data_IF_672453036082
#
_entry.id   IF_672453036082
#
_cell.length_a   1.000
_cell.length_b   1.000
_cell.length_c   1.000
_cell.angle_alpha   90.00
_cell.angle_beta   90.00
_cell.angle_gamma   90.00
#
_symmetry.space_group_name_H-M   'P 1'
#
loop_
_entity.id
_entity.type
_entity.pdbx_description
1 polymer ?
#
# COMPACT_ATOMS: atom_id res chain seq x y z
N UNK A 1 -1.69 -13.42 23.06
CA UNK A 1 -2.38 -13.33 21.74
C UNK A 1 -1.96 -13.46 20.97
N UNK A 2 -2.28 -13.96 19.98
CA UNK A 2 -1.87 -14.03 18.26
C UNK A 2 -2.57 -12.70 17.82
N UNK A 3 -1.28 -12.38 16.79
CA UNK A 3 -1.61 -11.16 16.20
C UNK A 3 -3.30 -10.53 15.39
N UNK A 4 -3.29 -12.12 15.07
CA UNK A 4 -4.89 -11.72 13.92
C UNK A 4 -5.79 -11.85 14.91
N UNK A 5 -5.75 -12.54 16.27
CA UNK A 5 -6.80 -12.37 17.35
C UNK A 5 -6.97 -11.08 17.88
N UNK A 6 -6.42 -10.36 17.86
CA UNK A 6 -6.27 -8.78 18.71
C UNK A 6 -6.78 -7.76 17.41
N UNK A 7 -7.03 -8.52 16.14
CA UNK A 7 -7.75 -7.61 15.25
C UNK A 7 -9.46 -7.87 15.06
N UNK A 8 -9.88 -8.85 16.05
CA UNK A 8 -11.20 -9.37 15.87
C UNK A 8 -12.28 -8.33 16.53
N UNK A 9 -12.12 -7.66 17.39
CA UNK A 9 -12.65 -6.58 18.03
C UNK A 9 -12.98 -5.36 17.35
N UNK A 10 -11.49 -4.92 16.62
CA UNK A 10 -11.36 -3.59 15.98
C UNK A 10 -12.10 -3.80 14.10
N UNK A 11 -12.37 -5.08 13.90
CA UNK A 11 -12.86 -5.92 12.43
C UNK A 11 -13.91 -5.50 12.60
N UNK A 12 -14.79 -5.86 13.68
CA UNK A 12 -16.27 -6.18 13.97
C UNK A 12 -16.80 -4.58 14.06
N UNK A 13 -16.04 -3.99 14.78
CA UNK A 13 -16.59 -2.43 14.92
C UNK A 13 -16.17 -1.74 13.90
N UNK A 14 -15.25 -2.03 12.73
CA UNK A 14 -15.09 -1.61 11.37
C UNK A 14 -15.91 -2.36 10.43
N UNK A 15 -16.33 -3.58 10.48
CA UNK A 15 -17.62 -3.70 9.52
C UNK A 15 -18.99 -3.01 10.03
N UNK A 16 -19.11 -3.00 11.47
CA UNK A 16 -20.50 -2.51 11.99
C UNK A 16 -20.59 -0.61 11.78
N UNK A 17 -19.07 -0.15 11.30
CA UNK A 17 -19.43 1.41 11.29
C UNK A 17 -19.30 1.26 9.81
N UNK A 18 -18.74 0.85 8.33
CA UNK A 18 -19.00 0.64 6.85
C UNK A 18 -20.38 0.30 6.69
N UNK A 19 -20.83 -0.74 7.18
CA UNK A 19 -22.44 -0.65 7.18
C UNK A 19 -23.13 0.39 7.16
N UNK A 20 -22.97 1.21 8.85
CA UNK A 20 -23.79 2.64 8.71
C UNK A 20 -23.63 3.62 7.91
N UNK A 21 -22.41 4.19 7.46
CA UNK A 21 -21.94 4.39 6.18
C UNK A 21 -22.26 4.05 4.38
N UNK A 22 -23.32 2.95 4.51
CA UNK A 22 -23.32 2.76 3.24
C UNK A 22 -22.70 1.68 2.31
N UNK A 23 -21.76 1.30 2.69
CA UNK A 23 -21.26 -0.04 1.85
C UNK A 23 -21.68 -1.28 2.19
N UNK A 24 -21.65 -1.80 0.92
CA UNK A 24 -22.67 -2.99 0.59
C UNK A 24 -22.15 -4.20 1.61
N UNK A 25 -23.34 -5.20 2.19
CA UNK A 25 -22.52 -6.10 3.19
C UNK A 25 -21.94 -7.89 2.14
N UNK A 26 -22.35 -7.44 0.64
CA UNK A 26 -21.57 -8.20 0.01
C UNK A 26 -19.95 -7.87 -0.24
N UNK A 27 -19.72 -5.96 0.45
CA UNK A 27 -18.72 -6.06 0.34
C UNK A 27 -17.72 -5.85 1.07
N UNK A 28 -18.02 -6.43 2.58
CA UNK A 28 -17.81 -6.72 3.66
C UNK A 28 -17.79 -7.96 3.84
N UNK A 29 -17.40 -9.11 3.11
CA UNK A 29 -16.81 -10.27 3.86
C UNK A 29 -14.92 -10.52 3.50
N UNK A 30 -14.93 -10.66 5.11
CA UNK A 30 -13.39 -10.92 5.92
C UNK A 30 -12.96 -11.90 6.26
N UNK A 31 -12.19 -12.68 6.19
CA UNK A 31 -11.81 -14.01 6.53
C UNK A 31 -12.11 -15.23 5.82
N UNK A 32 -11.39 -15.86 5.50
CA UNK A 32 -11.17 -17.39 4.65
C UNK A 32 -10.53 -16.84 3.39
N UNK A 33 -10.71 -18.44 2.45
CA UNK A 33 -10.25 -18.55 1.03
C UNK A 33 -11.26 -17.48 0.48
N UNK A 34 -11.09 -16.52 -1.10
CA UNK A 34 -12.50 -16.31 -1.70
C UNK A 34 -12.20 -17.17 -3.06
N UNK A 35 -13.61 -17.74 -3.81
CA UNK A 35 -12.53 -18.07 -4.92
C UNK A 35 -12.64 -17.70 -6.05
N UNK A 36 -11.53 -18.24 -6.93
CA UNK A 36 -11.21 -17.20 -8.01
C UNK A 36 -12.17 -17.27 -8.85
N UNK A 37 -12.04 -15.81 -9.40
CA UNK A 37 -13.19 -15.95 -10.55
C UNK A 37 -13.18 -16.78 -11.62
N UNK A 38 -14.08 -17.31 -11.96
CA UNK A 38 -14.45 -18.05 -13.33
C UNK A 38 -14.38 -17.49 -14.64
N UNK A 39 -14.18 -16.22 -15.10
CA UNK A 39 -13.78 -15.10 -15.56
C UNK A 39 -13.49 -14.12 -14.85
N UNK A 40 -11.92 -13.85 -15.93
CA UNK A 40 -10.78 -12.89 -15.49
C UNK A 40 -10.53 -11.95 -16.58
N UNK A 41 -10.97 -10.42 -16.41
CA UNK A 41 -10.96 -9.33 -16.82
C UNK A 41 -9.20 -8.84 -16.96
N UNK A 42 -8.24 -9.57 -17.50
CA UNK A 42 -7.07 -8.90 -18.19
C UNK A 42 -7.11 -7.63 -18.93
N UNK A 43 -6.01 -6.73 -18.66
CA UNK A 43 -5.96 -5.51 -18.96
C UNK A 43 -4.86 -5.26 -19.88
N UNK A 44 -5.55 -4.31 -21.25
CA UNK A 44 -4.71 -4.78 -22.34
C UNK A 44 -3.64 -3.92 -22.53
N UNK A 45 -4.14 -2.35 -22.06
CA UNK A 45 -3.05 -1.90 -22.02
C UNK A 45 -3.16 -0.75 -20.63
N UNK A 46 -1.70 -0.25 -20.47
CA UNK A 46 -1.83 0.65 -19.55
C UNK A 46 -1.56 2.05 -20.41
N UNK A 47 -2.18 3.29 -19.61
CA UNK A 47 -2.20 4.73 -20.56
C UNK A 47 -0.48 5.07 -19.94
N UNK A 48 -0.49 6.48 -20.32
CA UNK A 48 0.51 7.61 -19.34
C UNK A 48 0.41 7.67 -17.91
N UNK A 49 -0.98 8.15 -17.62
CA UNK A 49 -1.10 8.18 -16.44
C UNK A 49 -1.21 7.12 -15.45
N UNK A 50 -1.76 6.11 -15.91
CA UNK A 50 -1.06 5.09 -14.94
C UNK A 50 0.51 4.41 -14.70
N UNK A 51 1.19 4.71 -16.29
CA UNK A 51 2.52 4.46 -16.24
C UNK A 51 3.04 5.66 -15.24
N UNK A 52 2.55 6.67 -15.36
CA UNK A 52 3.13 7.76 -14.06
C UNK A 52 2.98 7.23 -12.85
N UNK A 53 1.85 7.05 -12.48
CA UNK A 53 1.22 6.44 -11.09
C UNK A 53 2.27 5.43 -10.53
N UNK A 54 2.21 4.04 -11.63
CA UNK A 54 3.33 2.95 -11.29
C UNK A 54 4.61 3.45 -10.86
N UNK A 55 5.33 4.44 -11.65
CA UNK A 55 6.78 4.82 -12.04
C UNK A 55 6.90 5.59 -10.47
N UNK A 56 6.15 6.20 -10.06
CA UNK A 56 5.75 7.05 -8.56
C UNK A 56 6.08 6.02 -7.59
N UNK A 57 4.88 4.87 -7.47
CA UNK A 57 4.69 3.33 -7.01
C UNK A 57 6.20 3.12 -6.65
N UNK A 58 6.81 2.48 -7.48
CA UNK A 58 8.18 2.07 -7.83
C UNK A 58 9.29 2.93 -6.94
N UNK A 59 8.71 4.05 -7.48
CA UNK A 59 9.77 4.82 -6.70
C UNK A 59 9.88 4.84 -5.22
N UNK A 60 8.78 5.36 -4.65
CA UNK A 60 8.72 5.06 -3.34
C UNK A 60 8.84 3.61 -2.59
N UNK A 61 8.64 2.88 -3.02
CA UNK A 61 8.80 1.26 -2.81
C UNK A 61 10.45 1.15 -2.45
N UNK A 62 11.08 1.51 -3.53
CA UNK A 62 12.43 1.07 -3.87
C UNK A 62 13.13 2.63 -3.22
N UNK A 63 12.95 3.40 -2.55
CA UNK A 63 13.33 4.53 -2.05
C UNK A 63 12.48 4.18 -0.71
N UNK A 64 12.06 3.78 -0.13
CA UNK A 64 11.47 3.10 1.50
C UNK A 64 12.39 2.50 1.70
N UNK A 65 12.56 0.94 0.81
CA UNK A 65 13.44 -0.17 1.00
C UNK A 65 14.77 0.31 1.34
N UNK A 66 15.35 1.00 0.65
CA UNK A 66 16.62 1.86 0.90
C UNK A 66 16.95 2.57 2.01
N UNK A 67 15.66 3.16 2.40
CA UNK A 67 15.96 4.01 3.56
C UNK A 67 15.84 3.12 4.67
N UNK A 68 15.21 1.67 4.67
CA UNK A 68 14.80 0.60 5.49
C UNK A 68 16.12 0.17 5.98
N UNK A 69 17.35 -0.07 4.74
CA UNK A 69 18.25 -1.21 4.76
C UNK A 69 19.45 -0.47 5.60
N UNK A 70 19.26 0.65 5.38
CA UNK A 70 20.04 1.48 5.86
C UNK A 70 19.45 2.22 7.59
N UNK A 71 18.81 1.92 7.87
CA UNK A 71 18.11 2.62 9.08
C UNK A 71 18.04 1.25 10.16
N UNK A 72 17.96 -0.01 9.84
CA UNK A 72 17.47 -1.54 10.34
C UNK A 72 19.02 -2.18 10.63
N UNK A 73 19.51 -2.23 12.09
CA UNK A 73 20.84 -2.70 11.62
C UNK A 73 20.94 -4.13 11.85
N UNK A 74 19.39 -4.88 12.63
CA UNK A 74 19.62 -6.27 12.80
C UNK A 74 18.37 -6.82 11.53
N UNK A 75 17.85 -5.94 10.68
CA UNK A 75 16.63 -6.33 9.84
C UNK A 75 17.00 -5.86 8.00
N UNK A 76 16.79 -6.23 7.12
CA UNK A 76 16.49 -5.55 5.91
C UNK A 76 14.55 -5.64 5.68
N UNK A 77 14.69 -5.32 4.49
CA UNK A 77 13.51 -5.17 3.52
C UNK A 77 13.59 -5.76 2.79
N UNK A 78 12.98 -7.10 2.21
CA UNK A 78 13.11 -7.44 0.31
C UNK A 78 11.48 -7.11 -0.50
N UNK A 79 11.51 -7.29 -1.81
CA UNK A 79 10.69 -7.17 -2.09
C UNK A 79 9.64 -8.03 -2.53
N UNK A 80 8.65 -7.99 -2.16
CA UNK A 80 7.33 -9.20 -1.41
C UNK A 80 6.44 -9.27 -2.44
N UNK A 81 5.71 -7.65 -2.70
CA UNK A 81 4.72 -7.54 -3.50
C UNK A 81 4.90 -8.65 -4.56
N UNK A 82 3.41 -8.86 -5.15
CA UNK A 82 2.97 -10.23 -6.20
C UNK A 82 3.48 -8.81 -7.46
N UNK A 83 4.46 -9.00 -8.02
CA UNK A 83 4.77 -7.38 -8.82
C UNK A 83 5.97 -8.53 -10.09
N UNK A 84 4.96 -8.76 -11.37
CA UNK A 84 5.49 -8.41 -12.23
C UNK A 84 6.25 -7.23 -12.72
N UNK A 85 7.24 -6.48 -13.24
CA UNK A 85 7.24 -5.12 -13.89
C UNK A 85 6.59 -5.18 -15.72
N UNK A 86 6.15 -6.26 -15.76
CA UNK A 86 4.99 -6.59 -17.29
C UNK A 86 4.36 -5.96 -16.62
N UNK A 87 3.92 -4.66 -17.84
CA UNK A 87 2.45 -3.89 -17.83
C UNK A 87 2.58 -5.03 -19.40
N UNK A 88 0.57 -4.70 -18.89
CA UNK A 88 -0.16 -5.02 -19.95
C UNK A 88 -0.33 -4.78 -21.08
N UNK A 89 0.09 -5.19 -22.23
CA UNK A 89 0.57 -5.67 -23.91
C UNK A 89 2.03 -6.36 -23.64
N UNK A 90 2.55 -6.74 -22.72
CA UNK A 90 3.64 -7.37 -22.75
C UNK A 90 3.36 -9.25 -22.84
N UNK A 91 4.56 -9.29 -23.55
CA UNK A 91 4.47 -11.20 -23.37
C UNK A 91 4.62 -11.63 -21.84
N UNK A 92 3.70 -12.70 -21.65
CA UNK A 92 3.44 -13.03 -20.37
C UNK A 92 2.49 -12.04 -18.99
N UNK A 93 2.43 -11.00 -19.46
CA UNK A 93 1.40 -10.30 -18.71
C UNK A 93 0.54 -11.05 -18.04
N UNK A 94 -0.52 -12.04 -19.26
CA UNK A 94 -1.71 -12.20 -19.14
C UNK A 94 -1.56 -13.62 -17.91
N UNK A 95 -0.55 -14.54 -17.91
CA UNK A 95 -0.71 -15.62 -17.32
C UNK A 95 0.07 -15.14 -15.70
N UNK A 96 0.69 -14.31 -15.31
CA UNK A 96 1.32 -13.45 -14.32
C UNK A 96 -0.05 -13.10 -13.62
N UNK A 97 -0.51 -12.24 -14.78
CA UNK A 97 -2.27 -11.44 -13.65
C UNK A 97 -3.17 -12.47 -13.15
N UNK A 98 -3.48 -13.52 -14.03
CA UNK A 98 -4.21 -14.45 -13.72
C UNK A 98 -3.80 -15.44 -12.48
N UNK A 99 -2.83 -15.21 -12.71
CA UNK A 99 -1.82 -16.33 -11.09
C UNK A 99 -2.09 -15.16 -10.05
N UNK A 100 -1.47 -14.12 -10.19
CA UNK A 100 -1.44 -12.83 -8.80
C UNK A 100 -3.45 -13.31 -8.21
N UNK A 101 -3.94 -13.20 -8.87
CA UNK A 101 -5.34 -13.42 -8.65
C UNK A 101 -5.60 -14.43 -8.19
N UNK A 102 -5.01 -15.53 -8.75
CA UNK A 102 -5.56 -16.88 -7.52
C UNK A 102 -4.76 -16.73 -6.25
N UNK A 103 -3.58 -16.38 -6.43
CA UNK A 103 -2.61 -16.39 -5.45
C UNK A 103 -3.39 -15.84 -4.08
N UNK A 104 -3.96 -13.87 -4.55
CA UNK A 104 -4.33 -13.11 -3.63
C UNK A 104 -5.57 -13.83 -3.08
N UNK A 105 -6.72 -15.22 -3.55
CA UNK A 105 -7.74 -15.23 -3.22
C UNK A 105 -7.78 -16.46 -2.37
N UNK A 106 -6.37 -17.40 -2.55
CA UNK A 106 -6.05 -18.49 -1.28
C UNK A 106 -5.35 -17.72 -0.27
N UNK A 107 -4.39 -16.90 -0.58
CA UNK A 107 -3.93 -16.35 0.34
C UNK A 107 -3.29 -14.74 1.24
N UNK A 108 -4.29 -14.06 0.39
CA UNK A 108 -4.47 -12.61 0.44
C UNK A 108 -3.61 -11.82 -0.05
N UNK A 109 -3.67 -10.30 0.12
CA UNK A 109 -2.24 -9.86 -0.91
C UNK A 109 -1.27 -9.54 0.19
N UNK A 110 -0.29 -10.34 -0.96
CA UNK A 110 1.04 -9.44 -0.57
C UNK A 110 1.08 -8.16 -0.55
N UNK A 111 1.74 -7.70 0.61
CA UNK A 111 1.96 -6.09 0.48
C UNK A 111 3.26 -6.36 -0.58
N UNK A 112 3.97 -5.08 -0.38
CA UNK A 112 5.29 -4.78 -1.53
C UNK A 112 6.72 -4.78 -0.85
N UNK A 113 6.45 -4.81 0.66
CA UNK A 113 7.87 -5.42 1.15
C UNK A 113 7.43 -6.10 2.29
N UNK A 114 8.71 -7.00 2.13
CA UNK A 114 8.79 -7.85 3.60
C UNK A 114 9.92 -7.54 4.72
N UNK A 115 9.79 -7.21 5.92
CA UNK A 115 10.69 -7.01 6.78
C UNK A 115 11.52 -8.60 7.41
N UNK A 116 12.53 -8.97 7.07
CA UNK A 116 13.37 -10.02 7.38
C UNK A 116 14.52 -9.72 7.98
N UNK A 117 14.97 -10.64 9.27
CA UNK A 117 16.73 -10.36 9.68
C UNK A 117 17.91 -10.62 8.26
N UNK A 118 18.27 -9.48 8.86
CA UNK A 118 19.17 -9.84 8.15
C UNK A 118 20.03 -10.67 7.49
N UNK A 119 20.15 -11.77 8.55
CA UNK A 119 21.18 -13.15 8.18
C UNK A 119 20.37 -13.72 7.26
N UNK A 120 19.17 -13.52 6.89
CA UNK A 120 18.18 -14.47 6.46
C UNK A 120 18.73 -14.74 5.04
N UNK A 121 18.22 -15.87 4.31
CA UNK A 121 19.30 -16.56 3.25
C UNK A 121 18.02 -16.23 1.47
N UNK A 122 17.69 -15.02 1.60
CA UNK A 122 17.04 -14.72 0.45
C UNK A 122 17.20 -13.44 -0.28
N UNK A 123 17.03 -13.49 -1.66
CA UNK A 123 17.21 -12.30 -2.80
C UNK A 123 16.49 -11.38 -1.74
N UNK A 124 16.88 -9.86 -2.35
CA UNK A 124 16.07 -8.85 -1.94
C UNK A 124 15.40 -8.60 -2.85
N UNK A 125 14.78 -9.64 -3.90
CA UNK A 125 13.58 -9.29 -4.96
C UNK A 125 13.15 -10.90 -4.58
N UNK A 126 11.94 -11.66 -3.74
CA UNK A 126 11.35 -12.72 -3.54
C UNK A 126 9.80 -12.42 -4.36
N UNK A 127 9.81 -10.97 -5.42
CA UNK A 127 7.95 -11.42 -6.28
C UNK A 127 7.91 -12.42 -7.10
N UNK A 128 8.84 -13.00 -7.48
CA UNK A 128 8.60 -13.83 -8.20
C UNK A 128 8.42 -15.28 -7.81
N UNK A 129 8.55 -15.70 -6.45
CA UNK A 129 8.50 -16.54 -5.68
C UNK A 129 7.08 -17.28 -5.61
N UNK A 130 6.90 -18.37 -5.14
CA UNK A 130 5.89 -18.64 -4.93
C UNK A 130 5.58 -18.17 -3.55
N UNK A 131 3.76 -18.11 -3.20
CA UNK A 131 3.58 -17.79 -1.57
C UNK A 131 3.72 -18.79 -0.96
N UNK A 132 3.82 -20.29 -1.17
CA UNK A 132 3.88 -21.41 -0.64
C UNK A 132 4.92 -21.46 -0.09
N UNK A 133 6.00 -21.46 -1.58
CA UNK A 133 7.40 -21.32 -0.77
C UNK A 133 7.53 -20.65 -0.01
N UNK A 134 7.14 -19.39 0.08
CA UNK A 134 8.05 -18.47 1.34
C UNK A 134 7.45 -18.42 2.84
N UNK A 135 5.98 -19.49 2.94
CA UNK A 135 5.59 -19.79 4.31
C UNK A 135 6.66 -19.24 5.55
N UNK A 136 7.43 -20.42 5.42
CA UNK A 136 8.54 -19.86 6.54
C UNK A 136 9.30 -18.90 6.55
N UNK A 137 9.68 -18.18 5.73
CA UNK A 137 10.42 -16.87 5.86
C UNK A 137 9.39 -15.48 6.37
N UNK A 138 7.83 -16.07 5.88
CA UNK A 138 6.91 -15.32 6.32
C UNK A 138 6.94 -15.32 7.61
N UNK A 139 6.74 -16.67 8.10
CA UNK A 139 6.45 -16.99 9.73
C UNK A 139 8.06 -16.63 10.63
N UNK A 140 8.80 -16.06 10.15
CA UNK A 140 10.24 -15.91 10.61
C UNK A 140 10.14 -14.39 10.63
N UNK A 141 9.62 -13.44 9.54
CA UNK A 141 9.79 -12.06 9.19
C UNK A 141 8.78 -11.11 10.69
N UNK A 142 9.69 -10.35 10.98
CA UNK A 142 8.89 -9.01 11.35
C UNK A 142 7.19 -8.57 11.01
N UNK A 143 7.03 -8.40 10.05
CA UNK A 143 5.66 -8.00 9.28
C UNK A 143 6.01 -7.56 7.64
N UNK A 144 5.11 -6.76 7.31
CA UNK A 144 5.28 -6.60 6.45
C UNK A 144 4.85 -5.38 5.79
N UNK A 145 4.71 -4.51 4.66
CA UNK A 145 4.40 -3.11 4.90
C UNK A 145 4.05 -2.70 3.18
N UNK A 146 2.98 -2.20 3.01
CA UNK A 146 2.29 -1.69 2.06
C UNK A 146 2.99 -0.48 1.29
N UNK A 147 3.23 -0.28 0.20
CA UNK A 147 3.45 1.14 0.33
C UNK A 147 2.89 2.08 -0.67
N UNK A 148 2.15 2.92 -0.12
CA UNK A 148 1.34 4.10 -1.09
C UNK A 148 2.17 4.99 -1.61
N UNK A 149 1.98 5.70 -2.88
CA UNK A 149 3.12 6.39 -3.01
C UNK A 149 1.84 8.16 -3.15
N UNK A 150 2.15 9.19 -3.25
CA UNK A 150 1.59 10.82 -3.28
C UNK A 150 2.49 11.27 -3.74
N UNK A 151 1.67 12.26 -4.81
CA UNK A 151 2.34 13.51 -5.57
C UNK A 151 2.67 14.99 -4.61
N UNK A 152 2.25 14.62 -3.32
CA UNK A 152 1.88 15.50 -2.37
C UNK A 152 2.75 16.01 -1.77
N UNK A 153 3.23 17.05 -1.58
CA UNK A 153 4.11 17.33 -0.43
C UNK A 153 3.41 17.50 1.13
N UNK A 154 3.40 16.62 1.59
CA UNK A 154 2.62 16.89 3.18
C UNK A 154 2.51 17.68 3.99
N UNK A 155 3.76 18.47 3.94
CA UNK A 155 4.12 19.96 5.09
C UNK A 155 3.67 21.11 4.29
N UNK A 156 3.98 21.16 2.96
CA UNK A 156 3.34 21.72 2.45
C UNK A 156 1.94 22.24 2.07
N UNK A 157 1.52 21.27 1.78
CA UNK A 157 0.08 20.94 2.31
C UNK A 157 -0.55 21.64 3.54
N UNK A 158 0.10 20.60 4.51
CA UNK A 158 -0.38 21.98 5.46
C UNK A 158 0.09 23.08 6.00
N UNK A 159 1.06 23.79 5.23
CA UNK A 159 1.25 24.79 5.56
C UNK A 159 -0.02 25.98 4.48
N UNK A 160 -0.13 25.15 3.35
CA UNK A 160 -1.26 25.71 2.72
C UNK A 160 -2.64 25.64 3.19
N UNK A 161 -2.71 24.76 3.43
CA UNK A 161 -4.07 24.98 4.55
C UNK A 161 -4.27 25.60 6.02
N UNK A 162 -3.17 25.80 6.18
CA UNK A 162 -3.00 27.32 7.32
C UNK A 162 -3.25 28.31 7.16
N UNK A 163 -2.45 28.85 5.60
CA UNK A 163 -2.88 29.68 5.18
C UNK A 163 -4.32 30.13 4.62
N UNK A 164 -4.68 29.30 3.86
CA UNK A 164 -5.75 29.54 3.28
C UNK A 164 -7.12 29.51 4.75
N UNK A 165 -7.03 29.30 5.96
CA UNK A 165 -7.76 29.37 6.95
C UNK A 165 -7.34 30.75 7.49
N UNK A 166 -6.48 31.43 7.73
CA UNK A 166 -6.34 32.17 8.14
C UNK A 166 -6.49 33.31 7.27
N UNK A 167 -6.65 32.75 6.27
CA UNK A 167 -7.28 34.31 5.13
C UNK A 167 -8.94 33.74 5.10
N UNK A 168 -9.61 33.58 6.04
CA UNK A 168 -11.15 32.90 6.06
C UNK A 168 -11.62 32.33 5.44
N UNK A 169 -10.65 31.45 4.42
CA UNK A 169 -11.22 30.56 3.24
C UNK A 169 -11.31 29.09 3.77
N UNK A 170 -12.57 28.97 3.20
CA UNK A 170 -12.70 27.43 3.21
C UNK A 170 -11.63 26.53 2.37
N UNK A 171 -11.06 25.19 3.38
CA UNK A 171 -10.43 24.13 2.37
C UNK A 171 -11.13 22.82 2.01
N UNK A 172 -11.06 22.27 1.12
CA UNK A 172 -12.14 21.24 0.57
C UNK A 172 -11.36 19.85 1.26
N UNK A 173 -10.47 19.88 1.49
CA UNK A 173 -9.08 18.85 2.38
C UNK A 173 -8.13 19.18 3.10
N UNK A 174 -9.10 19.43 4.16
CA UNK A 174 -8.33 20.07 5.81
C UNK A 174 -6.63 19.09 5.87
N UNK A 175 -6.24 18.03 5.28
CA UNK A 175 -5.69 17.15 5.52
C UNK A 175 -5.15 15.70 4.70
N UNK A 176 -4.40 15.44 4.26
CA UNK A 176 -3.79 14.56 3.44
C UNK A 176 -4.49 12.84 4.20
N UNK A 177 -4.40 12.00 3.10
CA UNK A 177 -5.02 10.59 3.98
C UNK A 177 -4.14 9.43 3.44
N UNK A 178 -3.97 8.56 4.04
CA UNK A 178 -3.69 7.16 3.90
C UNK A 178 -4.83 6.80 2.92
N UNK A 179 -4.84 6.30 2.14
CA UNK A 179 -6.09 6.10 1.13
C UNK A 179 -6.38 4.17 1.09
N UNK A 180 -7.60 4.21 2.02
CA UNK A 180 -7.65 2.60 2.40
C UNK A 180 -8.82 1.77 1.63
N UNK A 181 -8.62 1.49 0.25
CA UNK A 181 -10.11 0.59 -0.51
C UNK A 181 -10.62 -0.97 0.72
N UNK A 182 -11.62 -1.07 0.34
CA UNK A 182 -12.69 -1.76 1.01
C UNK A 182 -11.92 -3.35 0.97
N UNK A 183 -11.94 -3.51 -0.61
CA UNK A 183 -11.24 -4.65 -1.40
C UNK A 183 -10.23 -4.89 -1.20
N UNK A 184 -9.18 -4.27 -0.40
CA UNK A 184 -7.65 -4.11 -0.79
C UNK A 184 -7.90 -4.69 0.50
N UNK A 185 -8.18 -3.84 1.78
CA UNK A 185 -8.08 -4.17 3.31
C UNK A 185 -8.87 -5.85 3.74
N UNK A 186 -9.62 -6.52 2.92
CA UNK A 186 -10.46 -7.70 2.73
C UNK A 186 -9.01 -8.47 2.39
N UNK A 187 -8.54 -8.22 1.11
CA UNK A 187 -6.96 -9.25 1.46
C UNK A 187 -5.98 -9.26 1.89
N UNK A 188 -5.36 -7.92 2.79
CA UNK A 188 -4.72 -7.68 3.51
C UNK A 188 -4.99 -8.63 4.93
N UNK A 189 -6.55 -8.12 5.28
CA UNK A 189 -7.06 -8.74 6.51
C UNK A 189 -6.62 -10.77 6.61
N UNK A 190 -6.75 -11.11 5.20
CA UNK A 190 -6.94 -12.36 4.94
C UNK A 190 -4.93 -13.01 5.26
N UNK A 191 -4.75 -12.36 4.44
CA UNK A 191 -3.03 -12.40 4.67
C UNK A 191 -2.58 -12.54 5.97
N UNK A 192 -3.00 -11.41 6.61
CA UNK A 192 -2.88 -11.57 8.00
C UNK A 192 -3.24 -12.84 8.73
N UNK A 193 -4.47 -13.26 8.25
CA UNK A 193 -5.59 -14.69 8.83
C UNK A 193 -4.09 -15.70 8.33
N UNK A 194 -3.46 -16.10 7.56
CA UNK A 194 -3.03 -17.10 6.69
C UNK A 194 -2.03 -16.93 7.37
N UNK A 195 -0.69 -16.03 7.61
CA UNK A 195 0.49 -15.91 8.50
C UNK A 195 0.43 -15.37 9.82
N UNK A 196 -0.20 -14.78 10.28
CA UNK A 196 -0.06 -14.22 11.91
C UNK A 196 1.14 -13.58 11.92
N UNK A 197 0.79 -12.19 10.85
CA UNK A 197 1.67 -11.13 11.04
C UNK A 197 1.15 -9.73 10.86
N UNK A 198 2.04 -8.53 11.35
CA UNK A 198 2.04 -7.87 11.08
C UNK A 198 2.08 -6.69 10.06
N UNK A 199 0.71 -6.29 9.34
CA UNK A 199 1.32 -5.44 8.05
C UNK A 199 0.89 -3.60 8.79
N UNK A 200 1.77 -2.87 7.88
CA UNK A 200 1.69 -1.37 7.79
C UNK A 200 1.40 -0.99 6.32
N UNK A 201 0.73 0.32 6.27
CA UNK A 201 0.77 0.85 4.94
C UNK A 201 1.81 2.05 5.46
N UNK A 202 2.36 1.92 4.85
CA UNK A 202 3.28 3.27 4.57
C UNK A 202 2.83 4.50 3.31
N UNK A 203 2.54 5.78 3.59
CA UNK A 203 2.28 6.50 2.95
C UNK A 203 3.55 7.33 2.70
N UNK A 204 4.19 7.44 1.46
CA UNK A 204 5.72 8.22 1.07
C UNK A 204 4.84 9.04 0.09
N UNK A 205 5.26 10.43 0.49
CA UNK A 205 4.81 11.74 0.26
C UNK A 205 6.35 12.48 -0.52
N UNK A 206 6.16 13.41 -1.48
CA UNK A 206 7.24 13.99 -2.04
C UNK A 206 8.62 14.67 -0.81
N UNK A 207 8.04 14.85 0.48
CA UNK A 207 8.44 15.50 1.49
C UNK A 207 9.01 14.73 3.15
N UNK A 208 8.09 14.07 3.30
CA UNK A 208 7.98 13.16 4.15
C UNK A 208 6.86 11.38 4.23
N UNK A 209 7.59 10.65 5.18
CA UNK A 209 6.67 9.28 5.21
C UNK A 209 5.99 9.32 6.60
N UNK A 210 4.48 8.93 6.10
CA UNK A 210 3.86 8.31 7.03
C UNK A 210 3.65 6.89 7.45
N UNK A 211 3.26 6.01 8.66
CA UNK A 211 2.88 5.43 8.95
C UNK A 211 1.93 4.55 9.38
N UNK A 212 1.18 3.57 8.97
CA UNK A 212 -0.52 2.96 10.08
C UNK A 212 -0.40 1.54 9.87
N UNK A 213 -0.69 1.43 11.37
CA UNK A 213 -1.10 -0.25 11.11
C UNK A 213 -2.42 -0.60 10.77
N UNK A 214 -2.57 -2.34 10.32
CA UNK A 214 -3.71 -2.56 10.15
C UNK A 214 -5.13 -2.21 11.07
N UNK A 215 -4.28 -3.11 12.38
CA UNK A 215 -5.11 -2.58 13.80
C UNK A 215 -5.69 -0.89 13.48
N UNK A 216 -5.22 -0.16 13.75
CA UNK A 216 -5.04 1.46 13.76
C UNK A 216 -6.20 1.91 12.50
N UNK A 217 -5.70 1.48 11.60
CA UNK A 217 -6.98 1.61 10.68
C UNK A 217 -8.15 1.08 10.97
N UNK A 218 -8.63 -0.03 11.19
CA UNK A 218 -9.66 -0.78 12.07
C UNK A 218 -10.46 -0.04 13.03
N UNK A 219 -9.66 0.21 13.82
CA UNK A 219 -9.70 1.22 15.31
C UNK A 219 -10.65 2.55 14.42
N UNK A 220 -10.02 2.77 13.57
CA UNK A 220 -10.27 4.38 13.44
C UNK A 220 -11.60 4.44 12.74
N UNK A 221 -11.98 3.17 11.75
CA UNK A 221 -12.75 2.60 10.75
C UNK A 221 -14.27 2.54 11.81
N UNK A 222 -13.59 2.22 12.82
CA UNK A 222 -14.97 1.64 13.73
C UNK A 222 -15.75 2.97 14.78
N UNK A 223 -13.98 3.59 15.27
CA UNK A 223 -14.83 4.55 15.83
C UNK A 223 -14.57 5.86 15.50
N UNK A 224 -14.58 6.14 14.15
CA UNK A 224 -14.97 7.42 13.48
C UNK A 224 -16.40 8.17 13.60
N UNK A 225 -15.94 8.90 14.16
CA UNK A 225 -18.12 9.78 14.17
C UNK A 225 -18.52 10.17 12.88
N UNK A 226 -17.26 10.27 11.88
CA UNK A 226 -18.10 10.63 10.43
C UNK A 226 -16.68 10.01 9.18
N UNK A 227 -16.75 8.96 8.33
CA UNK A 227 -15.75 8.82 7.59
C UNK A 227 -16.53 8.97 5.70
N UNK A 228 -15.08 9.97 5.82
CA UNK A 228 -15.09 9.87 4.57
C UNK A 228 -15.24 8.97 3.28
N UNK A 229 -15.80 8.74 2.50
CA UNK A 229 -15.77 7.76 1.96
C UNK A 229 -16.52 7.95 0.33
N UNK A 230 -15.27 7.31 -0.64
CA UNK A 230 -15.58 7.71 -2.06
C UNK A 230 -15.63 6.75 -2.36
N UNK A 231 -17.04 6.42 -3.73
CA UNK A 231 -17.38 5.29 -4.04
C UNK A 231 -17.39 5.68 -5.66
N UNK A 232 -16.14 5.86 -6.45
CA UNK A 232 -16.14 6.35 -7.81
C UNK A 232 -17.22 5.62 -8.74
N UNK A 233 -18.38 5.89 -9.31
CA UNK A 233 -19.00 4.90 -10.38
C UNK A 233 -18.46 4.25 -11.35
N UNK A 234 -17.20 4.37 -11.42
CA UNK A 234 -16.37 3.65 -12.82
C UNK A 234 -15.72 2.52 -12.32
N UNK A 235 -15.69 2.52 -10.84
CA UNK A 235 -14.54 1.70 -9.72
C UNK A 235 -15.80 0.60 -8.99
N UNK A 236 -16.62 1.20 -8.39
CA UNK A 236 -17.27 0.68 -7.65
C UNK A 236 -16.37 0.23 -6.43
N UNK A 237 -15.22 1.08 -6.35
CA UNK A 237 -14.62 0.29 -5.05
C UNK A 237 -14.73 1.47 -3.99
N UNK A 238 -14.92 0.93 -2.94
CA UNK A 238 -15.35 1.74 -2.16
C UNK A 238 -13.54 2.84 -1.17
N UNK A 239 -13.16 3.33 -1.04
CA UNK A 239 -11.95 3.97 -0.38
C UNK A 239 -12.43 5.12 0.40
N UNK A 240 -11.60 4.34 1.30
CA UNK A 240 -11.73 5.13 3.18
C UNK A 240 -10.62 6.44 3.02
N UNK A 241 -11.25 7.76 3.20
CA UNK A 241 -10.09 8.25 3.56
C UNK A 241 -9.21 8.40 5.02
N UNK A 242 -8.50 7.81 5.04
CA UNK A 242 -7.58 7.80 6.65
C UNK A 242 -6.89 9.00 6.62
N UNK A 243 -7.33 9.99 8.08
CA UNK A 243 -6.63 11.15 7.82
C UNK A 243 -4.74 10.75 8.46
N UNK A 244 -4.09 11.30 7.53
CA UNK A 244 -2.62 10.77 7.96
C UNK A 244 -2.07 11.16 9.54
N UNK A 245 -3.12 12.10 10.22
CA UNK A 245 -2.68 12.05 11.60
C UNK A 245 -3.14 11.19 12.32
N UNK A 246 -3.72 10.21 11.99
CA UNK A 246 -4.46 9.12 12.69
C UNK A 246 -3.22 8.05 12.50
N UNK A 247 -2.10 8.05 11.67
CA UNK A 247 -0.76 7.41 11.89
C UNK A 247 0.14 7.84 12.54
N UNK A 248 1.99 7.95 11.86
CA UNK A 248 2.61 8.46 12.51
C UNK A 248 3.76 8.63 11.30
N UNK A 249 4.20 10.06 11.65
CA UNK A 249 5.68 10.29 10.64
C UNK A 249 6.69 9.68 11.11
N UNK A 250 6.86 8.85 9.98
CA UNK A 250 8.06 7.72 10.44
C UNK A 250 9.23 8.15 9.78
N UNK A 251 9.48 9.38 8.94
CA UNK A 251 10.18 9.57 7.71
C UNK A 251 10.10 10.65 6.97
N UNK A 252 11.03 11.40 6.51
CA UNK A 252 11.34 12.25 5.46
C UNK A 252 11.80 11.81 4.42
N UNK A 253 11.67 12.90 3.12
CA UNK A 253 12.97 13.06 2.13
C UNK A 253 13.45 14.29 2.11
N UNK A 254 14.81 13.33 2.26
CA UNK A 254 16.04 14.67 2.59
C UNK A 254 16.52 15.01 1.16
N UNK A 255 16.19 14.40 0.26
CA UNK A 255 17.02 14.99 -0.77
C UNK A 255 15.96 14.81 -1.83
N UNK A 256 14.80 15.50 -2.68
CA UNK A 256 13.92 15.35 -3.53
C UNK A 256 14.52 15.07 -4.99
N UNK A 257 13.38 13.95 -5.37
CA UNK A 257 13.44 13.21 -6.64
C UNK A 257 13.63 14.01 -7.62
N UNK A 258 14.54 14.11 -8.84
CA UNK A 258 14.18 14.81 -10.33
C UNK A 258 13.03 14.09 -10.74
N UNK A 259 12.61 14.63 -11.85
CA UNK A 259 11.32 13.79 -12.91
C UNK A 259 11.98 14.21 -14.74
N UNK A 260 12.24 13.03 -14.67
CA UNK A 260 12.94 12.51 -16.64
C UNK A 260 11.40 12.52 -17.38
N UNK A 261 11.16 12.88 -18.25
CA UNK A 261 9.76 12.07 -19.48
C UNK A 261 11.11 10.91 -19.96
N UNK A 262 9.70 10.43 -19.76
CA UNK A 262 10.23 9.21 -20.63
C UNK A 262 9.02 8.95 -21.62
N UNK A 263 9.77 8.59 -23.16
CA UNK A 263 8.98 8.53 -24.06
C UNK A 263 9.02 7.61 -24.36
N UNK A 264 7.88 6.33 -24.07
CA UNK A 264 7.99 4.91 -25.04
C UNK A 264 7.19 4.61 -25.65
N UNK A 265 7.53 3.97 -27.09
CA UNK A 265 6.86 3.50 -28.04
C UNK A 265 6.42 2.08 -28.33
N UNK A 266 4.91 2.17 -28.53
CA UNK A 266 4.73 0.88 -28.12
C UNK A 266 4.35 0.16 -29.51
N UNK A 267 4.25 -1.62 -29.15
CA UNK A 267 4.31 -2.28 -30.68
C UNK A 267 3.00 -2.10 -31.51
N UNK A 268 2.20 -0.91 -31.39
CA UNK A 268 1.39 -0.22 -32.30
C UNK A 268 1.59 1.08 -32.85
N UNK A 269 2.99 1.38 -32.26
CA UNK A 269 3.03 2.83 -32.73
C UNK A 269 2.90 3.95 -31.90
N UNK A 270 2.09 3.71 -30.80
CA UNK A 270 1.79 4.61 -30.18
C UNK A 270 2.72 5.18 -28.90
N UNK A 271 2.92 6.61 -28.90
CA UNK A 271 4.04 7.25 -27.67
C UNK A 271 3.09 7.17 -26.52
N UNK A 272 3.75 6.57 -25.46
CA UNK A 272 3.52 6.65 -23.99
C UNK A 272 4.33 7.90 -23.47
N UNK A 273 3.77 8.94 -23.14
CA UNK A 273 4.91 10.15 -22.80
C UNK A 273 4.51 10.25 -21.07
N UNK A 274 5.41 10.05 -20.57
CA UNK A 274 5.11 10.31 -18.67
C UNK A 274 6.39 10.67 -18.12
N UNK A 275 6.03 11.62 -17.08
CA UNK A 275 6.65 11.20 -16.11
C UNK A 275 7.15 10.54 -15.04
N UNK A 276 8.50 10.67 -14.82
CA UNK A 276 9.05 9.35 -14.07
C UNK A 276 10.38 9.82 -12.90
N UNK A 277 9.81 10.31 -11.85
CA UNK A 277 10.95 10.03 -10.20
C UNK A 277 12.18 9.29 -11.09
N UNK A 278 13.32 10.02 -10.48
CA UNK A 278 14.67 9.77 -10.50
C UNK A 278 15.50 10.15 -9.13
N UNK A 279 16.09 9.35 -8.45
CA UNK A 279 17.44 9.55 -7.35
C UNK A 279 16.07 10.11 -6.57
N UNK A 280 16.59 11.00 -5.85
CA UNK A 280 16.14 11.28 -4.71
C UNK A 280 16.21 10.28 -3.03
N UNK A 281 16.30 11.06 -1.84
CA UNK A 281 16.78 10.15 -0.67
C UNK A 281 15.74 10.42 0.38
N UNK A 282 15.28 9.11 1.09
CA UNK A 282 14.25 9.05 2.27
C UNK A 282 15.53 8.57 3.54
N UNK A 283 15.22 8.98 4.78
CA UNK A 283 15.43 8.56 5.87
C UNK A 283 14.48 8.11 6.73
N UNK A 284 14.71 6.94 7.81
CA UNK A 284 13.30 6.49 8.52
C UNK A 284 14.05 6.34 10.05
N UNK A 285 12.68 6.56 10.30
CA UNK A 285 12.99 5.66 12.31
C UNK A 285 13.13 4.39 12.16
N UNK A 286 13.89 3.76 11.97
CA UNK A 286 14.36 2.30 11.90
C UNK A 286 13.56 1.66 13.61
N UNK A 287 13.67 1.99 13.96
CA UNK A 287 12.87 1.69 15.81
C UNK A 287 11.78 1.76 15.48
N UNK A 288 11.25 2.51 15.29
CA UNK A 288 9.76 3.05 15.54
C UNK A 288 9.59 2.47 14.30
N UNK A 289 9.66 1.91 13.50
CA UNK A 289 9.28 1.16 12.22
C UNK A 289 9.05 -0.21 13.14
N UNK A 290 10.00 -0.96 13.72
CA UNK A 290 9.74 -1.95 14.18
C UNK A 290 9.13 -1.97 15.95
N UNK A 291 8.90 -1.06 16.22
CA UNK A 291 7.74 -1.14 17.38
C UNK A 291 6.46 -1.01 17.05
N UNK A 292 6.30 -0.42 15.66
CA UNK A 292 5.04 -0.34 15.10
C UNK A 292 4.26 -1.85 14.50
N UNK A 293 5.96 -2.74 14.06
CA UNK A 293 5.84 -3.83 13.36
C UNK A 293 5.30 -4.82 14.95
N UNK A 294 5.05 -4.15 15.82
CA UNK A 294 5.38 -5.24 17.47
C UNK A 294 4.23 -4.91 18.24
N UNK A 295 3.40 -4.00 17.65
CA UNK A 295 2.19 -3.65 18.37
C UNK A 295 0.50 -3.66 17.53
#
# INVERSE_FOLDING_TARGET
MTYFASLAAPLEAAITSLKKHGVEEDKLRFGGETPVPAKIYVPSFADSKFQAEQALGDWAENSLAAALNEALPNHRAVAYGFSSKIIAGEDGFKEHYVKGIADTCLFGKRADLLIVDRDCILPDDISNLETVDLSGDVAASMGAIEVRSSRMESKVHAEYVISQLAAGKKVSTPELNFTVKVEDLIKVYRWIEVHDKPQLYAQVFLDAVYAIGIREILEYIGTASKLKIDNPQRSRKYTIMVPISTGHRVGDVVEYPNFEVVDRLTKNGRHDIYARPVGGKLTVNGDFICDLLQA
#
